data_IF_601742637136
#
_entry.id   IF_601742637136
#
_cell.length_a   1.000
_cell.length_b   1.000
_cell.length_c   1.000
_cell.angle_alpha   90.00
_cell.angle_beta   90.00
_cell.angle_gamma   90.00
#
_symmetry.space_group_name_H-M   'P 1'
#
loop_
_entity.id
_entity.type
_entity.pdbx_description
1 polymer ?
#
# COMPACT_ATOMS: atom_id res chain seq x y z
N UNK A 1 49.93 -22.21 65.26
CA UNK A 1 48.65 -22.66 65.07
C UNK A 1 47.78 -21.96 65.83
N UNK A 2 47.11 -20.86 65.57
CA UNK A 2 46.19 -19.68 65.41
C UNK A 2 45.81 -18.93 64.73
N UNK A 3 44.91 -18.87 64.33
CA UNK A 3 44.30 -18.25 63.14
C UNK A 3 44.13 -16.77 63.47
N UNK A 4 43.64 -15.54 62.71
CA UNK A 4 42.76 -14.43 62.43
C UNK A 4 43.73 -13.57 61.43
N UNK A 5 42.38 -13.37 60.45
CA UNK A 5 41.36 -13.30 60.35
C UNK A 5 41.36 -11.38 59.51
N UNK A 6 41.86 -10.81 58.56
CA UNK A 6 41.79 -9.25 58.38
C UNK A 6 40.50 -9.51 57.41
N UNK A 7 40.03 -8.83 57.25
CA UNK A 7 39.24 -7.75 56.30
C UNK A 7 39.60 -6.98 56.08
N UNK A 8 39.84 -6.65 54.34
CA UNK A 8 39.71 -5.22 54.04
C UNK A 8 39.07 -5.29 52.32
N UNK A 9 38.55 -3.67 52.29
CA UNK A 9 38.08 -3.46 50.85
C UNK A 9 38.01 -3.65 49.65
N UNK A 10 37.41 -4.58 48.69
CA UNK A 10 36.93 -3.56 47.98
C UNK A 10 37.23 -2.65 46.74
N UNK A 11 37.67 -3.01 46.12
CA UNK A 11 38.56 -2.68 44.91
C UNK A 11 38.95 -3.69 43.43
N UNK A 12 38.07 -2.76 42.06
CA UNK A 12 38.76 -3.03 41.02
C UNK A 12 37.85 -4.18 40.27
N UNK A 13 37.10 -3.60 39.43
CA UNK A 13 36.84 -4.44 38.60
C UNK A 13 35.50 -3.90 37.02
N UNK A 14 36.14 -3.59 35.82
CA UNK A 14 35.67 -3.81 34.67
C UNK A 14 34.14 -2.67 33.95
N UNK A 15 34.71 -1.45 33.55
CA UNK A 15 34.88 -1.60 31.71
C UNK A 15 33.08 -1.74 31.67
N UNK A 16 32.86 -0.42 30.62
CA UNK A 16 31.94 -0.57 29.66
C UNK A 16 30.35 -1.22 30.05
N UNK A 17 29.78 0.17 29.59
CA UNK A 17 28.81 0.70 28.36
C UNK A 17 28.14 2.12 28.06
N UNK A 18 28.45 2.77 27.73
CA UNK A 18 27.97 3.47 26.90
C UNK A 18 26.77 3.84 26.41
N UNK A 19 26.45 5.10 26.26
CA UNK A 19 24.49 5.55 26.00
C UNK A 19 24.33 4.78 24.88
N UNK A 20 22.88 4.14 24.79
CA UNK A 20 22.13 3.85 23.75
C UNK A 20 22.09 6.02 22.40
N UNK A 21 22.76 5.59 21.61
CA UNK A 21 22.14 6.16 20.56
C UNK A 21 21.05 5.74 19.24
N UNK A 22 20.07 6.01 19.44
CA UNK A 22 18.92 5.64 18.17
C UNK A 22 19.58 6.62 16.86
N UNK A 23 19.91 6.01 16.01
CA UNK A 23 20.51 6.00 15.02
C UNK A 23 19.15 5.48 13.83
N UNK A 24 18.56 6.66 13.66
CA UNK A 24 17.16 7.11 12.00
C UNK A 24 18.29 6.76 11.61
N UNK A 25 18.33 5.54 10.56
CA UNK A 25 18.69 5.29 9.01
C UNK A 25 17.91 5.16 8.21
N UNK A 26 17.46 6.25 7.76
CA UNK A 26 16.93 6.61 6.31
C UNK A 26 18.25 6.83 5.13
N UNK A 27 18.86 5.73 4.56
CA UNK A 27 19.75 6.06 3.43
C UNK A 27 19.34 5.42 2.18
N UNK A 28 18.73 5.83 1.57
CA UNK A 28 18.31 5.46 0.09
C UNK A 28 19.25 5.43 -0.80
N UNK A 29 20.10 4.27 -0.49
CA UNK A 29 20.92 4.19 -1.59
C UNK A 29 20.65 4.14 -2.87
N UNK A 30 20.60 5.03 -4.05
CA UNK A 30 20.71 4.75 -5.07
C UNK A 30 21.27 3.69 -5.56
N UNK A 31 21.17 2.05 -6.09
CA UNK A 31 22.13 1.79 -6.03
C UNK A 31 22.51 1.70 -8.05
N UNK A 32 23.66 2.46 -8.27
CA UNK A 32 24.22 1.95 -10.01
C UNK A 32 24.85 0.45 -10.13
N UNK A 33 24.15 0.28 -11.51
CA UNK A 33 24.20 -1.08 -11.86
C UNK A 33 24.59 -0.88 -12.94
N UNK A 34 25.64 -0.73 -13.72
CA UNK A 34 26.42 -0.81 -15.14
C UNK A 34 25.99 0.52 -16.19
N UNK A 35 26.77 0.77 -16.94
CA UNK A 35 28.05 0.53 -17.31
C UNK A 35 28.78 1.73 -18.57
N UNK A 36 29.77 1.93 -18.23
CA UNK A 36 31.31 2.22 -18.37
C UNK A 36 31.18 1.65 -20.04
N UNK A 37 30.90 2.16 -21.74
CA UNK A 37 31.19 2.13 -22.24
C UNK A 37 30.82 3.41 -23.15
N UNK A 38 31.59 4.42 -23.18
CA UNK A 38 32.19 4.95 -24.71
C UNK A 38 32.49 6.40 -24.34
N UNK A 39 33.40 7.08 -24.91
CA UNK A 39 34.17 8.11 -24.61
C UNK A 39 33.61 9.38 -25.81
N UNK A 40 34.07 10.33 -25.38
CA UNK A 40 33.21 12.09 -25.57
C UNK A 40 33.15 12.77 -26.34
N UNK A 41 32.31 13.22 -26.64
CA UNK A 41 32.49 14.73 -27.61
C UNK A 41 31.32 15.56 -27.74
N UNK A 42 31.66 17.31 -27.58
CA UNK A 42 31.90 18.06 -27.21
C UNK A 42 29.99 19.16 -27.64
N UNK A 43 30.35 20.11 -26.63
CA UNK A 43 29.72 20.97 -26.27
C UNK A 43 29.02 22.39 -27.90
N UNK A 44 28.11 22.33 -28.06
CA UNK A 44 27.83 23.67 -28.77
C UNK A 44 26.05 23.95 -28.62
N UNK A 45 25.20 25.07 -28.08
CA UNK A 45 26.14 26.26 -27.99
C UNK A 45 24.92 27.16 -27.86
N UNK A 46 24.50 27.65 -27.32
CA UNK A 46 23.80 29.03 -26.76
C UNK A 46 22.83 29.72 -28.40
N UNK A 47 22.23 30.16 -27.97
CA UNK A 47 20.86 31.07 -28.77
C UNK A 47 19.76 31.70 -28.08
N UNK A 48 19.95 32.33 -27.60
CA UNK A 48 18.21 33.19 -26.89
C UNK A 48 18.38 33.72 -28.07
N UNK A 49 16.81 34.02 -27.95
CA UNK A 49 15.21 35.41 -27.87
C UNK A 49 14.38 35.58 -27.87
N UNK A 50 13.98 36.11 -27.32
CA UNK A 50 12.21 36.53 -26.71
C UNK A 50 11.05 36.47 -26.43
N UNK A 51 10.87 36.52 -25.55
CA UNK A 51 8.99 36.98 -24.79
C UNK A 51 8.23 37.87 -25.52
N UNK A 52 6.95 38.03 -24.72
CA UNK A 52 6.63 38.69 -24.03
C UNK A 52 5.54 37.84 -22.90
N UNK A 53 5.38 37.70 -21.86
CA UNK A 53 5.05 37.99 -21.00
C UNK A 53 3.07 38.85 -20.82
N UNK A 54 2.66 38.19 -19.95
CA UNK A 54 1.66 39.27 -18.92
C UNK A 54 1.37 38.12 -17.14
N UNK A 55 0.67 38.47 -16.60
CA UNK A 55 0.67 38.11 -15.22
C UNK A 55 0.11 37.50 -14.84
N UNK A 56 0.22 37.19 -13.40
CA UNK A 56 -0.75 36.17 -12.84
C UNK A 56 -1.49 36.71 -11.62
N UNK A 57 -2.70 36.19 -11.13
CA UNK A 57 -3.67 37.10 -9.97
C UNK A 57 -4.08 35.47 -9.62
N UNK A 58 -4.46 36.05 -8.25
CA UNK A 58 -5.08 35.50 -7.13
C UNK A 58 -5.27 33.65 -7.08
N UNK A 59 -4.98 32.88 -6.02
CA UNK A 59 -5.54 33.28 -4.42
C UNK A 59 -6.96 32.54 -4.46
N UNK A 60 -7.20 31.51 -3.88
CA UNK A 60 -8.19 30.70 -3.77
C UNK A 60 -8.40 29.95 -2.46
N UNK A 61 -9.00 30.76 -1.20
CA UNK A 61 -9.04 30.25 -0.03
C UNK A 61 -10.43 29.03 0.00
N UNK A 62 -10.49 28.28 1.47
CA UNK A 62 -11.24 27.23 1.91
C UNK A 62 -12.45 27.85 2.60
N UNK A 63 -13.34 27.54 2.07
CA UNK A 63 -14.78 27.64 2.59
C UNK A 63 -14.98 27.33 4.24
N UNK A 64 -15.02 28.65 5.18
CA UNK A 64 -15.34 28.76 5.90
C UNK A 64 -16.81 28.19 6.34
N UNK A 65 -16.89 27.85 7.80
CA UNK A 65 -17.97 27.58 8.78
C UNK A 65 -18.97 28.14 8.77
N UNK A 66 -20.14 27.89 8.98
CA UNK A 66 -21.31 28.79 9.19
C UNK A 66 -21.39 28.67 10.89
N UNK A 67 -21.38 30.14 11.42
CA UNK A 67 -21.74 30.57 12.72
C UNK A 67 -23.17 30.79 12.96
N UNK A 68 -23.78 30.66 14.07
CA UNK A 68 -25.06 30.63 14.23
C UNK A 68 -25.57 32.31 14.33
N UNK A 69 -27.12 32.84 14.12
CA UNK A 69 -27.92 33.06 14.86
C UNK A 69 -29.68 33.25 14.37
N UNK A 70 -30.66 32.61 14.86
CA UNK A 70 -30.99 33.46 16.14
C UNK A 70 -32.61 33.85 16.22
N UNK A 71 -33.60 33.11 16.20
CA UNK A 71 -35.18 33.60 16.62
C UNK A 71 -35.72 33.11 17.96
N UNK A 72 -35.70 33.74 18.77
CA UNK A 72 -36.82 34.12 19.96
C UNK A 72 -38.35 33.49 19.75
N UNK A 73 -38.60 32.48 20.73
CA UNK A 73 -39.84 32.61 20.88
C UNK A 73 -40.37 32.03 22.20
N UNK A 74 -40.85 33.09 23.28
CA UNK A 74 -40.90 32.26 24.94
C UNK A 74 -42.46 32.15 24.62
N UNK A 75 -42.67 31.03 25.97
CA UNK A 75 -44.12 31.05 26.54
C UNK A 75 -43.90 30.46 28.05
N UNK A 76 -44.57 31.21 28.80
CA UNK A 76 -44.12 30.44 30.18
C UNK A 76 -45.42 29.40 31.22
N UNK A 77 -45.55 29.32 32.11
CA UNK A 77 -45.37 28.33 32.86
C UNK A 77 -46.57 27.49 33.50
N UNK A 78 -46.53 26.29 33.64
CA UNK A 78 -47.75 25.57 34.37
C UNK A 78 -46.99 24.42 35.49
N UNK A 79 -47.33 24.68 36.74
CA UNK A 79 -46.70 23.85 38.06
C UNK A 79 -47.52 22.67 37.85
N UNK A 80 -46.38 21.65 38.48
CA UNK A 80 -46.75 20.86 39.60
C UNK A 80 -46.27 19.17 39.17
N UNK A 81 -45.56 18.47 40.38
CA UNK A 81 -45.97 17.42 40.21
C UNK A 81 -44.35 16.65 40.41
N UNK A 82 -44.32 16.13 41.58
CA UNK A 82 -42.90 15.24 41.81
C UNK A 82 -43.31 13.77 41.37
N UNK A 83 -42.26 13.21 40.81
CA UNK A 83 -42.40 11.71 40.08
C UNK A 83 -41.33 11.41 39.62
N UNK A 84 -40.46 10.21 39.83
CA UNK A 84 -39.40 9.58 39.62
C UNK A 84 -38.84 9.80 38.26
N UNK A 85 -37.38 10.23 38.51
CA UNK A 85 -36.97 10.70 37.05
C UNK A 85 -36.10 8.78 36.85
N UNK A 86 -36.78 8.03 36.06
CA UNK A 86 -36.25 6.84 35.62
C UNK A 86 -34.87 7.71 34.35
N UNK A 87 -33.68 7.17 35.10
CA UNK A 87 -32.96 7.54 34.10
C UNK A 87 -32.86 6.82 32.95
N UNK A 88 -33.43 7.45 32.01
CA UNK A 88 -33.70 7.07 30.31
C UNK A 88 -31.48 7.21 29.85
N UNK A 89 -31.12 6.22 29.42
CA UNK A 89 -30.09 6.27 28.84
C UNK A 89 -29.99 7.39 27.29
N UNK A 90 -29.63 8.63 27.30
CA UNK A 90 -29.08 9.52 26.87
C UNK A 90 -28.35 9.13 26.29
N UNK A 91 -28.29 8.07 25.05
CA UNK A 91 -26.97 7.58 24.10
C UNK A 91 -26.76 8.96 23.40
N UNK A 92 -26.08 9.79 24.05
CA UNK A 92 -25.70 11.29 22.88
C UNK A 92 -25.49 10.76 21.11
N UNK A 93 -26.27 11.18 20.75
CA UNK A 93 -26.21 10.85 18.81
C UNK A 93 -24.74 11.88 18.41
N UNK A 94 -23.48 11.71 19.14
CA UNK A 94 -22.78 12.48 18.92
C UNK A 94 -21.48 11.06 18.26
N UNK A 95 -21.67 10.13 18.27
CA UNK A 95 -21.17 9.08 17.82
C UNK A 95 -21.32 8.48 16.40
N UNK A 96 -22.39 8.96 15.94
CA UNK A 96 -22.52 9.01 14.62
C UNK A 96 -21.93 9.42 13.86
N UNK A 97 -21.21 10.42 13.98
CA UNK A 97 -20.55 11.20 12.88
C UNK A 97 -18.99 10.29 12.64
N UNK A 98 -18.74 9.64 13.44
CA UNK A 98 -17.81 8.29 13.27
C UNK A 98 -17.88 7.36 12.48
N UNK A 99 -19.12 6.86 12.66
CA UNK A 99 -19.51 5.53 11.94
C UNK A 99 -19.85 6.08 10.43
N UNK A 100 -20.13 7.15 9.91
CA UNK A 100 -20.35 7.01 8.58
C UNK A 100 -19.80 7.40 7.32
N UNK A 101 -18.17 6.57 7.37
CA UNK A 101 -17.24 6.05 6.44
C UNK A 101 -16.63 5.01 6.86
N UNK A 102 -18.04 4.16 7.67
CA UNK A 102 -17.50 2.36 7.51
C UNK A 102 -18.07 1.89 5.84
N UNK A 103 -16.60 1.57 5.42
CA UNK A 103 -16.72 0.78 4.33
C UNK A 103 -17.91 -0.37 4.72
N UNK A 104 -18.92 -0.56 4.25
CA UNK A 104 -19.56 -1.76 3.82
C UNK A 104 -19.00 -3.03 2.95
N UNK A 105 -19.46 -4.28 3.59
CA UNK A 105 -18.97 -5.51 2.39
C UNK A 105 -19.39 -5.29 1.10
N UNK A 106 -21.00 -4.84 0.93
CA UNK A 106 -21.00 -4.12 -0.10
C UNK A 106 -20.73 -3.12 -0.63
N UNK A 107 -20.12 -2.54 -0.20
CA UNK A 107 -19.71 -1.17 -0.92
C UNK A 107 -18.06 -1.53 -1.23
N UNK A 108 -17.44 -2.60 -0.38
CA UNK A 108 -16.30 -3.23 -0.70
C UNK A 108 -16.51 -3.56 -2.27
N UNK A 109 -17.18 -5.06 -2.26
CA UNK A 109 -17.63 -5.32 -3.48
C UNK A 109 -18.17 -4.97 -5.01
N UNK A 110 -18.86 -3.92 -4.43
CA UNK A 110 -19.26 -3.50 -5.63
C UNK A 110 -19.08 -1.49 -6.27
N UNK A 111 -17.97 -1.31 -5.26
CA UNK A 111 -17.22 0.13 -5.45
C UNK A 111 -15.72 0.11 -5.39
N UNK A 112 -15.19 -0.91 -4.52
CA UNK A 112 -13.77 -0.60 -4.08
C UNK A 112 -13.11 -1.56 -4.80
N UNK A 113 -13.88 -2.58 -4.57
CA UNK A 113 -12.74 -4.04 -5.33
C UNK A 113 -12.80 -4.02 -7.02
N UNK A 114 -13.83 -3.59 -7.82
CA UNK A 114 -14.11 -3.37 -9.07
C UNK A 114 -12.78 -2.28 -9.87
N UNK A 115 -12.50 -1.64 -8.94
CA UNK A 115 -11.46 -0.75 -9.07
C UNK A 115 -10.19 -0.85 -9.10
N UNK A 116 -9.84 -1.84 -7.86
CA UNK A 116 -8.63 -2.26 -7.56
C UNK A 116 -8.60 -3.88 -8.78
N UNK A 117 -9.75 -4.54 -8.81
CA UNK A 117 -9.90 -6.12 -9.81
C UNK A 117 -9.19 -5.29 -11.28
N UNK A 118 -10.01 -3.87 -11.64
CA UNK A 118 -9.09 -3.54 -13.12
C UNK A 118 -8.18 -3.09 -13.10
N UNK A 119 -7.46 -2.44 -11.94
CA UNK A 119 -5.85 -1.91 -12.05
C UNK A 119 -5.25 -3.12 -12.27
N UNK A 120 -5.58 -3.97 -11.41
CA UNK A 120 -4.62 -5.13 -11.74
C UNK A 120 -4.44 -5.86 -12.75
N UNK A 121 -5.67 -6.06 -13.42
CA UNK A 121 -5.85 -6.39 -14.90
C UNK A 121 -5.11 -5.78 -16.13
N UNK A 122 -5.42 -4.38 -15.54
CA UNK A 122 -3.90 -3.84 -16.45
C UNK A 122 -2.77 -4.05 -17.11
N UNK A 123 -2.26 -4.28 -15.34
CA UNK A 123 -0.88 -4.47 -14.95
C UNK A 123 -0.47 -5.61 -15.19
N UNK A 124 -1.48 -6.74 -14.70
CA UNK A 124 -1.05 -8.23 -15.77
C UNK A 124 -1.26 -8.07 -17.32
N UNK A 125 -1.42 -7.21 -17.72
CA UNK A 125 -1.85 -6.96 -19.10
C UNK A 125 -1.17 -6.03 -20.15
N UNK A 126 -0.20 -5.30 -19.68
CA UNK A 126 0.63 -4.52 -19.91
C UNK A 126 1.73 -4.65 -21.00
N UNK A 127 2.29 -4.33 -21.69
CA UNK A 127 3.34 -4.78 -22.91
C UNK A 127 4.55 -3.85 -21.79
N UNK A 128 5.90 -4.27 -22.27
CA UNK A 128 7.05 -3.52 -22.05
C UNK A 128 7.12 -2.33 -22.80
N UNK A 129 6.47 -1.18 -22.02
CA UNK A 129 6.65 0.34 -22.81
C UNK A 129 5.43 0.58 -23.24
N UNK A 130 4.15 0.31 -22.78
CA UNK A 130 3.12 0.79 -23.15
C UNK A 130 2.98 1.70 -21.65
N UNK A 131 1.97 3.02 -22.20
CA UNK A 131 1.39 3.54 -21.02
C UNK A 131 0.23 2.89 -20.36
N UNK A 132 -0.14 3.03 -19.20
CA UNK A 132 -0.85 2.24 -18.51
C UNK A 132 -1.81 3.50 -17.74
N UNK A 133 -2.95 3.76 -18.01
CA UNK A 133 -3.88 4.86 -17.70
C UNK A 133 -4.42 5.06 -16.25
N UNK A 134 -3.52 4.43 -15.38
CA UNK A 134 -3.86 3.91 -14.05
C UNK A 134 -3.11 5.11 -13.59
N UNK A 135 -4.21 5.87 -12.15
CA UNK A 135 -3.57 6.67 -11.52
C UNK A 135 -3.30 5.83 -10.03
N UNK A 136 -1.68 5.60 -10.18
CA UNK A 136 -1.78 5.14 -8.60
C UNK A 136 -2.20 5.29 -7.23
N UNK A 137 -2.16 6.60 -7.26
CA UNK A 137 -2.72 7.48 -5.73
C UNK A 137 -3.98 7.13 -5.41
N UNK A 138 -4.82 7.14 -6.32
CA UNK A 138 -5.89 6.67 -6.44
C UNK A 138 -6.34 4.79 -6.22
N UNK A 139 -5.46 3.89 -6.89
CA UNK A 139 -5.78 2.91 -6.29
C UNK A 139 -5.02 2.40 -4.70
N UNK A 140 -3.63 3.18 -5.19
CA UNK A 140 -3.36 3.21 -3.35
C UNK A 140 -4.27 3.83 -2.14
N UNK A 141 -4.75 5.02 -2.43
CA UNK A 141 -5.75 5.28 -1.47
C UNK A 141 -7.05 4.20 -1.44
N UNK A 142 -7.39 3.32 -2.40
CA UNK A 142 -8.53 2.93 -2.25
C UNK A 142 -8.01 1.42 -1.77
N UNK A 143 -6.68 1.16 -1.55
CA UNK A 143 -6.18 -0.25 -0.96
C UNK A 143 -6.15 0.35 0.11
N UNK A 144 -5.81 1.69 1.17
CA UNK A 144 -5.27 2.05 2.16
C UNK A 144 -6.71 2.23 3.32
N UNK A 145 -7.76 2.75 2.41
CA UNK A 145 -9.29 2.36 2.88
C UNK A 145 -9.58 1.39 3.69
N UNK A 146 -9.50 0.72 2.43
CA UNK A 146 -10.06 -1.03 2.57
C UNK A 146 -9.22 -1.56 3.83
N UNK A 147 -7.92 -1.56 4.04
CA UNK A 147 -7.38 -2.14 4.58
C UNK A 147 -7.12 -1.32 6.45
N UNK A 148 -7.99 -0.10 6.14
CA UNK A 148 -8.20 0.65 7.65
C UNK A 148 -9.60 0.02 8.13
N UNK A 149 -10.47 -0.51 7.43
CA UNK A 149 -11.70 -0.82 7.61
C UNK A 149 -12.11 -2.20 7.28
N UNK A 150 -10.58 -2.57 8.10
CA UNK A 150 -10.82 -4.10 8.34
C UNK A 150 -11.15 -4.92 7.29
N UNK A 151 -11.13 -4.83 5.98
CA UNK A 151 -11.64 -5.87 4.74
C UNK A 151 -10.19 -6.43 4.27
N UNK A 152 -8.83 -6.17 4.31
CA UNK A 152 -7.37 -6.70 4.34
C UNK A 152 -7.90 -8.61 3.89
N UNK A 153 -8.27 -9.23 4.59
CA UNK A 153 -8.45 -10.88 4.20
C UNK A 153 -9.11 -10.50 3.23
N UNK A 154 -10.29 -10.49 2.84
CA UNK A 154 -11.38 -9.97 2.15
C UNK A 154 -10.40 -9.78 0.80
N UNK A 155 -9.26 -8.62 0.91
CA UNK A 155 -8.70 -8.61 -0.25
C UNK A 155 -7.53 -8.71 -0.58
N UNK A 156 -6.84 -9.59 0.35
CA UNK A 156 -5.87 -10.51 0.14
C UNK A 156 -6.44 -11.78 -1.18
N UNK A 157 -7.41 -12.36 -0.21
CA UNK A 157 -8.20 -13.55 -0.86
C UNK A 157 -8.60 -13.67 -2.76
N UNK A 158 -9.07 -11.97 -2.27
CA UNK A 158 -9.90 -11.94 -3.95
C UNK A 158 -8.19 -11.27 -4.55
N UNK A 159 -7.77 -11.43 -4.11
CA UNK A 159 -5.93 -10.50 -5.13
C UNK A 159 -5.24 -12.26 -5.49
N UNK A 160 -5.57 -13.29 -4.39
CA UNK A 160 -5.20 -14.30 -5.04
C UNK A 160 -5.42 -14.91 -5.98
N UNK A 161 -7.12 -14.68 -5.74
CA UNK A 161 -8.17 -15.23 -6.35
C UNK A 161 -7.79 -14.55 -7.96
N UNK A 162 -7.88 -13.39 -7.96
CA UNK A 162 -7.64 -12.60 -9.38
C UNK A 162 -6.19 -13.09 -10.10
N UNK A 163 -4.75 -12.77 -8.99
CA UNK A 163 -3.90 -13.98 -10.19
C UNK A 163 -3.84 -15.29 -10.46
N UNK A 164 -4.25 -16.03 -9.85
CA UNK A 164 -4.88 -17.20 -9.86
C UNK A 164 -5.16 -17.31 -11.39
N UNK A 165 -6.06 -16.70 -11.60
CA UNK A 165 -7.26 -17.08 -12.34
C UNK A 165 -6.53 -16.28 -13.44
N UNK A 166 -5.94 -15.09 -13.61
CA UNK A 166 -4.95 -14.66 -15.00
C UNK A 166 -3.65 -16.00 -15.33
N UNK A 167 -2.84 -16.44 -14.60
CA UNK A 167 -2.05 -17.31 -14.55
C UNK A 167 -2.44 -18.42 -14.82
N UNK A 168 -3.73 -18.89 -14.44
CA UNK A 168 -4.35 -20.25 -15.56
C UNK A 168 -4.64 -19.90 -16.99
N UNK A 169 -5.29 -19.05 -17.13
CA UNK A 169 -5.67 -18.32 -18.30
C UNK A 169 -4.13 -18.36 -19.38
N UNK A 170 -3.05 -17.74 -18.55
CA UNK A 170 -1.46 -17.64 -19.66
C UNK A 170 -1.25 -18.84 -19.43
N UNK A 171 -1.08 -19.90 -18.56
CA UNK A 171 -1.12 -21.07 -18.99
C UNK A 171 -1.82 -21.79 -20.05
N UNK A 172 -3.13 -22.06 -19.98
CA UNK A 172 -3.63 -22.41 -21.43
C UNK A 172 -3.41 -21.98 -22.68
N UNK A 173 -2.99 -20.74 -22.30
CA UNK A 173 -2.31 -19.75 -23.82
C UNK A 173 -0.80 -20.70 -24.11
N UNK A 174 -0.36 -20.99 -23.38
CA UNK A 174 1.09 -21.34 -23.22
C UNK A 174 1.17 -22.64 -23.80
N UNK A 175 -0.01 -23.52 -23.25
CA UNK A 175 -0.39 -24.84 -23.78
C UNK A 175 -0.86 -24.88 -25.50
N UNK A 176 -1.36 -24.05 -25.75
CA UNK A 176 -2.06 -24.22 -27.17
C UNK A 176 -1.14 -23.45 -28.17
N UNK A 177 0.39 -22.45 -27.49
CA UNK A 177 1.19 -22.53 -28.08
C UNK A 177 2.00 -23.17 -29.80
N UNK A 178 2.11 -23.14 -30.50
CA UNK A 178 2.94 -24.11 -31.31
C UNK A 178 4.53 -24.31 -30.76
N UNK A 179 5.15 -25.00 -30.46
CA UNK A 179 6.77 -25.90 -30.02
C UNK A 179 7.70 -24.91 -30.76
N UNK A 180 7.43 -24.58 -31.83
CA UNK A 180 8.82 -23.48 -32.80
C UNK A 180 8.78 -22.32 -31.61
N UNK A 181 7.31 -21.20 -30.93
CA UNK A 181 7.73 -20.34 -30.26
C UNK A 181 7.38 -20.62 -28.72
N UNK A 182 7.23 -21.69 -28.65
CA UNK A 182 7.06 -21.67 -27.09
C UNK A 182 8.12 -21.22 -25.84
N UNK A 183 8.91 -21.60 -26.29
CA UNK A 183 10.17 -21.09 -25.37
C UNK A 183 9.94 -19.26 -25.25
N UNK A 184 9.89 -18.75 -26.49
CA UNK A 184 9.56 -17.09 -26.52
C UNK A 184 8.39 -16.69 -25.89
N UNK A 185 7.44 -17.01 -25.95
CA UNK A 185 5.99 -17.00 -25.34
C UNK A 185 6.06 -17.10 -24.10
N UNK A 186 6.52 -18.34 -23.17
CA UNK A 186 7.18 -18.23 -21.53
C UNK A 186 7.99 -17.70 -21.27
N UNK A 187 9.07 -16.55 -21.90
CA UNK A 187 9.82 -15.79 -21.15
C UNK A 187 8.85 -14.36 -21.18
N UNK A 188 8.40 -14.20 -22.64
CA UNK A 188 7.53 -12.69 -22.69
C UNK A 188 6.29 -13.05 -21.01
N UNK A 189 5.38 -13.93 -21.71
CA UNK A 189 4.85 -13.97 -20.39
C UNK A 189 5.18 -13.73 -18.73
N UNK A 190 6.39 -14.54 -18.40
CA UNK A 190 7.22 -15.00 -17.37
C UNK A 190 7.88 -13.50 -17.02
N UNK A 191 8.51 -12.58 -18.12
CA UNK A 191 8.61 -11.27 -17.92
C UNK A 191 7.62 -10.68 -18.13
N UNK A 192 6.49 -10.69 -18.30
CA UNK A 192 5.49 -9.17 -18.40
C UNK A 192 4.90 -9.90 -16.72
N UNK A 193 4.48 -11.24 -16.20
CA UNK A 193 4.42 -11.39 -15.05
C UNK A 193 5.49 -10.33 -13.98
N UNK A 194 6.73 -10.96 -14.07
CA UNK A 194 7.49 -10.36 -13.37
C UNK A 194 7.76 -8.87 -13.11
N UNK A 195 7.47 -7.91 -14.24
CA UNK A 195 7.43 -6.43 -14.67
C UNK A 195 5.78 -6.20 -13.77
N UNK A 196 4.97 -6.77 -13.91
CA UNK A 196 3.51 -6.42 -13.12
C UNK A 196 4.00 -6.26 -11.62
N UNK A 197 4.48 -7.56 -10.95
CA UNK A 197 4.62 -7.71 -9.33
C UNK A 197 5.42 -6.50 -9.31
N UNK A 198 6.22 -5.36 -10.04
CA UNK A 198 6.98 -4.43 -9.82
C UNK A 198 6.00 -3.51 -9.79
N UNK A 199 4.59 -3.40 -9.83
CA UNK A 199 3.64 -2.26 -9.27
C UNK A 199 3.07 -2.69 -8.59
N UNK A 200 2.43 -4.21 -8.87
CA UNK A 200 1.25 -4.54 -7.93
C UNK A 200 1.57 -4.67 -6.12
N UNK A 201 3.01 -5.13 -6.06
CA UNK A 201 3.10 -5.19 -4.70
C UNK A 201 3.10 -3.61 -3.70
N UNK A 202 3.86 -2.72 -4.52
CA UNK A 202 3.75 -1.75 -3.70
C UNK A 202 3.00 -0.79 -3.34
N UNK A 203 1.05 -1.02 -4.42
CA UNK A 203 0.07 -0.45 -4.23
C UNK A 203 -0.59 -1.27 -3.28
N UNK A 204 -0.15 -2.40 -2.97
CA UNK A 204 -0.74 -3.73 -2.16
C UNK A 204 0.24 -3.64 -0.40
N UNK A 205 0.99 -2.29 -0.36
CA UNK A 205 2.14 -2.61 0.41
C UNK A 205 1.28 -2.48 1.71
N UNK A 206 0.39 -2.00 2.15
CA UNK A 206 -0.53 -1.47 3.39
C UNK A 206 -1.10 -2.40 3.85
N UNK A 207 -1.60 -3.35 2.86
CA UNK A 207 -2.33 -5.01 3.24
C UNK A 207 -1.09 -5.96 3.50
N UNK A 208 0.16 -5.24 3.01
CA UNK A 208 1.18 -6.59 2.49
C UNK A 208 1.72 -5.96 4.91
N UNK A 209 2.02 -4.91 4.92
CA UNK A 209 2.47 -4.85 6.17
C UNK A 209 1.56 -4.85 7.29
N UNK A 210 0.05 -4.72 7.23
CA UNK A 210 -1.10 -4.84 8.28
C UNK A 210 -1.23 -6.34 8.56
N UNK A 211 -1.53 -6.89 7.65
CA UNK A 211 -2.27 -8.22 7.67
C UNK A 211 -1.18 -9.18 7.27
N UNK A 212 -0.66 -9.48 5.85
CA UNK A 212 0.12 -10.77 5.89
C UNK A 212 1.39 -10.53 6.49
N UNK A 213 2.17 -9.56 6.43
CA UNK A 213 3.29 -9.63 7.61
C UNK A 213 2.86 -10.28 9.05
N UNK A 214 1.95 -9.32 9.56
CA UNK A 214 1.65 -9.02 11.03
C UNK A 214 0.78 -10.36 11.47
N UNK A 215 0.03 -10.82 10.14
CA UNK A 215 -0.96 -12.02 10.60
C UNK A 215 -0.34 -13.22 10.38
N UNK A 216 -0.33 -13.37 9.22
CA UNK A 216 -0.08 -14.65 8.43
C UNK A 216 1.63 -14.70 8.34
N UNK A 217 2.63 -13.80 8.70
CA UNK A 217 3.85 -14.18 8.97
C UNK A 217 4.71 -14.40 7.51
N UNK A 218 4.19 -13.85 6.38
CA UNK A 218 4.58 -14.06 5.40
C UNK A 218 4.63 -12.43 4.30
N UNK A 219 4.90 -13.10 3.16
CA UNK A 219 5.75 -11.92 2.49
C UNK A 219 4.70 -11.68 0.71
N UNK A 220 4.25 -10.89 0.65
CA UNK A 220 3.23 -10.61 -0.61
C UNK A 220 3.83 -11.04 -1.90
N UNK A 221 5.19 -10.49 -1.73
CA UNK A 221 5.73 -10.67 -3.34
C UNK A 221 6.21 -12.56 -3.20
N UNK A 222 6.32 -13.02 -2.33
CA UNK A 222 6.53 -14.21 -2.56
C UNK A 222 5.51 -14.99 -2.50
N UNK A 223 4.39 -14.41 -1.58
CA UNK A 223 2.88 -15.37 -2.20
C UNK A 223 2.83 -15.32 -3.96
N UNK A 224 2.90 -14.12 -4.74
CA UNK A 224 2.89 -13.95 -6.32
C UNK A 224 3.35 -14.26 -6.91
N UNK A 225 4.94 -14.79 -6.23
CA UNK A 225 5.77 -15.79 -7.15
C UNK A 225 5.34 -17.17 -7.23
N UNK A 226 5.36 -17.57 -6.05
CA UNK A 226 4.85 -18.58 -5.74
C UNK A 226 3.73 -19.34 -6.45
N UNK A 227 2.51 -18.12 -6.60
CA UNK A 227 1.55 -18.62 -7.92
C UNK A 227 2.32 -19.05 -9.05
N UNK A 228 2.58 -17.88 -9.58
CA UNK A 228 3.63 -18.15 -10.72
C UNK A 228 3.92 -19.88 -11.37
N UNK A 229 4.77 -20.06 -9.99
CA UNK A 229 5.51 -21.53 -10.12
C UNK A 229 4.60 -22.27 -9.85
N UNK A 230 3.65 -22.76 -9.15
CA UNK A 230 2.38 -23.30 -9.08
C UNK A 230 1.57 -23.92 -10.13
N UNK A 231 0.86 -22.34 -10.76
CA UNK A 231 0.08 -22.33 -11.77
C UNK A 231 0.23 -22.46 -13.50
N UNK A 232 1.94 -22.01 -13.45
CA UNK A 232 2.50 -21.69 -14.76
C UNK A 232 3.92 -22.74 -14.74
N UNK A 233 4.89 -22.03 -14.21
CA UNK A 233 6.11 -22.50 -14.26
C UNK A 233 6.34 -24.24 -13.87
N UNK A 234 5.75 -24.76 -13.17
CA UNK A 234 5.49 -26.52 -13.16
C UNK A 234 5.28 -27.40 -14.01
N UNK A 235 3.78 -26.66 -14.50
CA UNK A 235 3.16 -27.33 -15.61
C UNK A 235 3.72 -27.31 -16.76
N UNK A 236 4.89 -26.42 -17.14
CA UNK A 236 5.42 -26.18 -18.05
C UNK A 236 6.65 -27.18 -18.28
N UNK A 237 7.28 -26.83 -17.36
CA UNK A 237 8.76 -27.24 -16.81
C UNK A 237 9.21 -28.76 -17.98
N UNK A 238 8.32 -29.67 -18.03
CA UNK A 238 8.78 -30.43 -18.80
C UNK A 238 8.61 -30.38 -20.41
N UNK A 239 8.20 -29.15 -20.65
CA UNK A 239 8.27 -29.00 -22.40
C UNK A 239 9.26 -27.62 -22.77
N UNK A 240 10.06 -27.32 -21.59
CA UNK A 240 11.15 -26.55 -21.75
C UNK A 240 12.33 -27.33 -21.69
N UNK A 241 12.62 -28.85 -21.41
CA UNK A 241 13.96 -29.46 -21.36
C UNK A 241 13.86 -30.54 -22.12
#
# INVERSE_FOLDING_TARGET
>A
MEEEGMEEEGGSGGCCEAMMDDQNHNNWGAGDYGRHLLGPAAQLGDRLLHGPAADPAAGSELPALPEANGVLRSCEPGKGGAGAIAAAININASTSKFLMNVITIEDYKSTYWPKLDSAIDQLLTQSPGDYIPISYEQIYSCVYKCVCQQHSEQMYSDLIKKITNHLERVSKELQASPPDLYIERFNVALGQYMGALQSIVPLFIYMNKFYIETKLNRDLKDDLIKLFTEHVAEKHIYNLM
#
